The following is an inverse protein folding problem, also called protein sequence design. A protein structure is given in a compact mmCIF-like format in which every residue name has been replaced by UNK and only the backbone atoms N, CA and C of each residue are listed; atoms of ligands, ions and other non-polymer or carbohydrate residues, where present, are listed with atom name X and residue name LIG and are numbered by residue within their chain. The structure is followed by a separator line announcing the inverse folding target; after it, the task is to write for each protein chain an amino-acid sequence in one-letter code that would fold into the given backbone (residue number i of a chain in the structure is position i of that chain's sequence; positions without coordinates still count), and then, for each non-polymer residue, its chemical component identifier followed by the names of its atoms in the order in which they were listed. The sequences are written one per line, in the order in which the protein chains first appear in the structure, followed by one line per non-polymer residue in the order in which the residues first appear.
data_IF_050874532056
#
_entry.id   IF_050874532056
#
_cell.length_a   1.000
_cell.length_b   1.000
_cell.length_c   1.000
_cell.angle_alpha   90.00
_cell.angle_beta   90.00
_cell.angle_gamma   90.00
#
_symmetry.space_group_name_H-M   'P 1'
#
loop_
_entity.id
_entity.type
_entity.pdbx_description
1 polymer ?
#
# COMPACT_ATOMS: atom_id res chain seq x y z
N UNK A 1 10.61 -5.49 11.35
CA UNK A 1 9.77 -4.94 11.11
C UNK A 1 8.52 -5.37 11.14
N UNK A 2 7.48 -5.24 11.89
CA UNK A 2 6.13 -5.51 11.62
C UNK A 2 5.27 -4.23 10.81
N UNK A 3 4.45 -5.06 9.71
CA UNK A 3 3.25 -4.02 8.99
C UNK A 3 2.44 -2.94 9.68
N UNK A 4 2.28 -3.07 11.24
CA UNK A 4 1.88 -2.37 12.32
C UNK A 4 2.68 -0.76 12.73
N UNK A 5 4.06 -0.99 11.99
CA UNK A 5 4.98 -0.34 12.65
C UNK A 5 5.21 0.85 11.79
N UNK A 6 4.75 0.23 10.44
CA UNK A 6 4.92 1.49 9.42
C UNK A 6 3.90 2.40 8.89
N UNK A 7 2.27 1.75 9.19
CA UNK A 7 0.88 1.88 9.26
C UNK A 7 0.37 3.23 10.52
N UNK A 8 -0.28 3.73 10.06
CA UNK A 8 -1.40 4.96 10.80
C UNK A 8 -2.40 5.10 10.52
N UNK A 9 -3.83 5.50 11.25
CA UNK A 9 -5.16 5.19 10.59
C UNK A 9 -4.88 6.64 9.85
N UNK A 10 -4.33 7.48 10.03
CA UNK A 10 -4.41 8.99 9.43
C UNK A 10 -3.86 8.81 7.65
N UNK A 11 -2.58 7.68 7.41
CA UNK A 11 -2.24 7.26 6.47
C UNK A 11 -3.03 6.13 5.65
N UNK A 12 -4.76 5.78 6.38
CA UNK A 12 -5.62 5.22 5.91
C UNK A 12 -6.81 5.91 5.52
N UNK A 13 -7.13 5.30 4.02
CA UNK A 13 -8.28 6.01 3.35
C UNK A 13 -9.39 5.43 2.43
N UNK A 14 -10.74 5.49 2.84
CA UNK A 14 -11.25 4.91 1.76
C UNK A 14 -11.98 6.04 0.28
N UNK A 15 -11.89 6.07 -0.45
CA UNK A 15 -11.50 6.83 -1.41
C UNK A 15 -13.04 6.30 -2.55
N UNK A 16 -13.77 7.74 -3.24
CA UNK A 16 -14.52 7.29 -4.22
C UNK A 16 -14.43 8.16 -5.05
N UNK A 17 -13.71 9.03 -4.95
CA UNK A 17 -13.03 9.43 -6.26
C UNK A 17 -11.84 9.84 -7.21
N UNK A 18 -11.46 7.81 -7.44
CA UNK A 18 -10.24 7.68 -7.87
C UNK A 18 -11.04 6.61 -9.31
N UNK A 19 -10.76 7.41 -10.45
CA UNK A 19 -11.07 6.56 -11.72
C UNK A 19 -10.14 6.24 -12.47
N UNK A 20 -8.72 6.28 -12.09
CA UNK A 20 -7.54 5.45 -12.46
C UNK A 20 -6.66 5.54 -11.80
N UNK A 21 -5.62 4.25 -12.09
CA UNK A 21 -4.27 3.50 -11.64
C UNK A 21 -3.03 5.09 -11.53
N UNK A 22 -2.85 5.92 -12.50
CA UNK A 22 -2.58 7.34 -12.09
C UNK A 22 -2.93 8.20 -11.06
N UNK A 23 -4.31 8.40 -10.97
CA UNK A 23 -5.22 8.82 -10.09
C UNK A 23 -4.77 7.96 -8.54
N UNK A 24 -5.01 6.91 -8.48
CA UNK A 24 -4.37 6.42 -6.93
C UNK A 24 -3.64 6.57 -6.53
N UNK A 25 -2.21 6.38 -7.52
CA UNK A 25 -0.75 6.68 -6.89
C UNK A 25 -0.56 7.74 -6.91
N UNK A 26 -1.44 8.85 -7.11
CA UNK A 26 -1.13 10.49 -6.79
C UNK A 26 -1.61 10.67 -5.48
N UNK A 27 -2.93 10.10 -5.16
CA UNK A 27 -3.80 9.57 -4.24
C UNK A 27 -2.79 9.13 -2.37
N UNK A 28 -2.25 7.89 -3.32
CA UNK A 28 -1.33 7.42 -2.08
C UNK A 28 -0.22 8.06 -1.96
N UNK A 29 0.50 8.86 -3.02
CA UNK A 29 1.45 9.26 -2.32
C UNK A 29 1.43 10.51 -1.58
N UNK A 30 0.23 11.31 -1.78
CA UNK A 30 -0.34 12.37 -0.74
C UNK A 30 0.13 11.97 0.90
N UNK A 31 -0.66 10.61 0.67
CA UNK A 31 -0.69 9.61 2.31
C UNK A 31 0.79 9.34 2.75
N UNK A 32 1.49 8.77 1.87
CA UNK A 32 2.92 8.41 2.30
C UNK A 32 3.62 9.84 2.32
N UNK A 33 3.38 11.11 2.20
CA UNK A 33 4.16 11.88 2.27
C UNK A 33 3.72 12.58 3.86
N UNK A 34 2.52 12.20 4.12
CA UNK A 34 2.37 12.78 5.90
C UNK A 34 3.12 12.07 6.73
N UNK A 35 3.91 11.03 6.21
CA UNK A 35 4.56 10.08 7.18
C UNK A 35 6.24 10.17 7.07
N UNK A 36 6.58 11.08 6.19
CA UNK A 36 8.22 11.35 5.06
C UNK A 36 8.27 12.66 5.01
N UNK A 37 8.65 13.78 6.04
CA UNK A 37 8.60 15.31 6.08
C UNK A 37 9.71 15.59 5.50
N UNK A 38 10.90 15.02 5.26
CA UNK A 38 12.06 15.30 4.56
C UNK A 38 12.06 15.07 2.97
N UNK A 39 10.68 14.46 1.73
CA UNK A 39 10.63 14.50 0.96
C UNK A 39 9.24 14.44 0.35
N UNK A 40 9.00 14.80 -0.66
CA UNK A 40 7.97 15.70 -1.22
C UNK A 40 6.65 14.99 -1.54
N UNK A 41 5.52 14.55 -1.83
CA UNK A 41 4.50 13.82 -2.39
C UNK A 41 4.87 13.44 -3.97
N UNK A 42 5.47 14.56 -4.57
CA UNK A 42 5.97 14.73 -6.57
C UNK A 42 7.10 13.74 -6.07
N UNK A 43 7.79 13.50 -5.37
CA UNK A 43 9.24 12.80 -5.23
C UNK A 43 8.71 11.43 -5.27
N UNK A 44 8.17 10.91 -4.31
CA UNK A 44 7.49 10.00 -3.69
C UNK A 44 6.50 9.36 -4.87
N UNK A 45 5.23 9.89 -5.29
CA UNK A 45 4.65 9.81 -6.92
C UNK A 45 5.59 9.01 -7.77
N UNK A 46 6.62 9.74 -8.23
CA UNK A 46 7.72 9.70 -8.91
C UNK A 46 8.71 8.37 -8.63
N UNK A 47 8.81 7.95 -7.99
CA UNK A 47 9.44 6.54 -7.77
C UNK A 47 8.82 5.56 -7.11
N UNK A 48 7.33 5.91 -7.08
CA UNK A 48 6.15 4.60 -7.49
C UNK A 48 5.30 4.08 -9.10
N UNK A 49 5.32 5.51 -9.26
CA UNK A 49 5.46 5.61 -11.17
C UNK A 49 6.38 4.57 -11.58
N UNK A 50 7.74 4.96 -11.42
CA UNK A 50 9.05 4.61 -11.75
C UNK A 50 8.88 3.18 -11.69
N UNK A 51 8.63 2.60 -10.56
CA UNK A 51 8.49 1.29 -9.65
C UNK A 51 7.44 0.54 -10.99
N UNK A 52 6.29 0.76 -10.98
CA UNK A 52 5.41 0.53 -11.53
C UNK A 52 5.30 0.55 -13.12
N UNK A 53 6.03 1.24 -13.86
CA UNK A 53 6.60 1.44 -15.17
C UNK A 53 7.87 -0.29 -15.40
N UNK A 54 8.37 -0.60 -14.18
CA UNK A 54 9.42 -1.64 -14.51
C UNK A 54 8.50 -3.30 -14.98
N UNK A 55 6.83 -3.27 -14.05
CA UNK A 55 6.06 -3.93 -14.40
C UNK A 55 5.36 -3.83 -13.27
N UNK A 56 3.98 -4.28 -13.13
CA UNK A 56 2.70 -3.92 -12.47
C UNK A 56 3.09 -4.54 -11.29
N UNK A 57 2.89 -3.95 -9.80
CA UNK A 57 2.84 -3.77 -8.58
C UNK A 57 1.14 -4.61 -8.07
N UNK A 58 0.75 -4.84 -9.02
CA UNK A 58 -0.87 -5.28 -9.38
C UNK A 58 -0.36 -7.20 -9.04
N UNK A 59 -0.53 -7.80 -7.77
CA UNK A 59 -0.61 -9.09 -7.31
C UNK A 59 -1.81 -10.14 -7.47
N UNK A 60 -2.92 -9.16 -8.02
CA UNK A 60 -4.15 -9.86 -7.98
C UNK A 60 -5.09 -9.73 -7.37
N UNK A 61 -5.82 -10.45 -6.78
CA UNK A 61 -7.28 -10.66 -6.33
C UNK A 61 -7.43 -9.22 -5.54
N UNK A 62 -7.85 -7.98 -6.28
CA UNK A 62 -7.74 -7.02 -6.42
C UNK A 62 -6.91 -5.99 -5.82
N UNK A 63 -5.99 -6.61 -5.53
CA UNK A 63 -4.86 -6.23 -4.60
C UNK A 63 -3.76 -5.73 -5.40
N UNK A 64 -2.97 -4.07 -4.96
CA UNK A 64 -1.46 -3.85 -5.63
C UNK A 64 -1.33 -3.40 -4.05
N UNK A 65 0.27 -3.41 -4.65
CA UNK A 65 1.53 -3.21 -3.38
C UNK A 65 2.61 -2.15 -3.97
N UNK A 66 2.13 -0.87 -4.40
CA UNK A 66 2.76 0.21 -5.05
C UNK A 66 4.11 0.41 -3.84
N UNK A 67 5.39 0.27 -4.39
CA UNK A 67 6.71 0.70 -3.62
C UNK A 67 7.56 1.59 -4.28
N UNK A 68 8.43 2.36 -3.44
CA UNK A 68 9.24 2.97 -4.33
C UNK A 68 10.68 3.02 -3.20
N UNK A 69 11.55 3.30 -3.87
CA UNK A 69 12.86 3.88 -3.11
C UNK A 69 12.89 5.25 -2.90
N UNK A 70 13.34 5.53 -1.93
CA UNK A 70 13.65 7.06 -1.77
C UNK A 70 14.72 7.43 -0.94
N UNK A 71 15.68 8.50 -1.50
CA UNK A 71 16.62 9.09 -0.98
C UNK A 71 16.27 9.86 0.18
N UNK A 72 16.45 10.43 1.24
CA UNK A 72 16.37 11.12 2.85
C UNK A 72 15.06 9.88 3.18
N UNK A 73 14.55 9.18 3.16
CA UNK A 73 13.68 8.22 3.82
C UNK A 73 14.61 7.10 4.72
N UNK A 74 14.79 7.68 6.32
CA UNK A 74 15.55 6.74 7.16
C UNK A 74 14.50 5.60 7.44
N UNK A 75 13.13 5.43 7.37
CA UNK A 75 11.95 4.57 8.20
C UNK A 75 11.25 4.35 6.75
N UNK A 76 10.81 2.44 6.93
CA UNK A 76 9.85 2.44 5.87
C UNK A 76 8.68 3.40 6.20
N UNK A 77 7.90 3.88 5.38
CA UNK A 77 6.74 4.22 5.66
C UNK A 77 5.51 3.64 4.49
N UNK A 78 4.13 3.62 5.09
CA UNK A 78 3.58 3.08 4.55
C UNK A 78 2.05 3.57 4.79
N UNK A 79 1.38 3.61 3.76
CA UNK A 79 -0.16 4.18 3.60
C UNK A 79 -1.04 2.91 2.91
N UNK A 80 -2.37 3.06 3.38
CA UNK A 80 -3.24 2.54 2.83
C UNK A 80 -4.08 3.00 1.93
N UNK A 81 -4.78 2.83 0.69
CA UNK A 81 -6.09 2.98 0.38
C UNK A 81 -7.10 1.91 -0.22
N UNK A 82 -8.26 1.64 0.25
CA UNK A 82 -9.74 1.52 -0.30
C UNK A 82 -10.21 2.10 -1.62
N UNK A 83 -10.90 2.19 -2.70
CA UNK A 83 -11.41 2.41 -3.55
C UNK A 83 -13.19 1.63 -3.87
N UNK A 84 -13.74 2.78 -3.71
CA UNK A 84 -14.79 2.47 -3.26
C UNK A 84 -15.50 1.39 -5.14
N UNK A 85 -14.57 2.45 -5.79
CA UNK A 85 -14.51 1.61 -7.69
C UNK A 85 -13.09 1.33 -7.89
N UNK A 86 -13.40 0.34 -8.23
CA UNK A 86 -12.01 -0.81 -8.70
C UNK A 86 -11.82 0.17 -9.59
N UNK A 87 -9.84 0.27 -10.05
CA UNK A 87 -9.49 0.55 -11.32
C UNK A 87 -8.92 -0.39 -12.05
N UNK A 88 -8.59 -0.11 -13.41
CA UNK A 88 -7.64 -1.03 -14.20
C UNK A 88 -6.44 -0.65 -13.43
N UNK A 89 -5.76 -1.38 -12.76
CA UNK A 89 -4.39 -1.58 -12.39
C UNK A 89 -3.22 -2.46 -13.65
N UNK A 90 -3.42 -3.17 -14.24
CA UNK A 90 -3.01 -4.04 -15.34
C UNK A 90 -2.43 -5.24 -14.17
N UNK A 91 -3.09 -5.76 -13.47
CA UNK A 91 -2.65 -6.88 -12.23
C UNK A 91 -2.45 -8.12 -13.20
N UNK A 92 -1.53 -9.06 -12.57
CA UNK A 92 -1.52 -10.30 -12.81
C UNK A 92 -2.15 -11.23 -13.26
N UNK A 93 -3.55 -11.20 -12.84
CA UNK A 93 -4.77 -11.70 -13.18
C UNK A 93 -5.65 -11.11 -13.59
N UNK A 94 -5.62 -9.68 -14.19
CA UNK A 94 -6.38 -9.03 -15.45
C UNK A 94 -7.40 -8.58 -14.23
N UNK A 95 -7.39 -8.56 -13.11
CA UNK A 95 -8.59 -8.17 -12.43
C UNK A 95 -8.21 -6.81 -11.83
N UNK A 96 -9.25 -6.00 -11.84
CA UNK A 96 -9.16 -4.66 -11.27
C UNK A 96 -8.91 -4.08 -9.82
N UNK A 97 -8.02 -3.01 -9.23
CA UNK A 97 -7.61 -3.07 -7.81
C UNK A 97 -8.87 -2.51 -7.66
N UNK A 98 -9.03 -2.45 -6.03
CA UNK A 98 -9.59 -1.86 -5.08
C UNK A 98 -8.78 -1.55 -3.82
N UNK A 99 -7.80 -2.23 -3.30
CA UNK A 99 -7.33 -2.00 -2.48
C UNK A 99 -5.76 -2.00 -2.77
N UNK A 100 -5.07 -0.98 -2.14
CA UNK A 100 -3.92 -0.24 -2.27
C UNK A 100 -2.73 -0.16 -1.49
N UNK A 101 -1.82 -0.79 -0.68
CA UNK A 101 -1.30 -0.61 -0.01
C UNK A 101 0.69 -0.19 -0.31
N UNK A 102 0.21 0.94 -0.20
CA UNK A 102 1.90 1.74 -0.47
C UNK A 102 2.97 1.64 0.30
N UNK A 103 4.20 1.68 -0.14
CA UNK A 103 5.16 2.03 0.98
C UNK A 103 6.65 2.44 0.18
N UNK A 104 7.29 3.22 1.23
CA UNK A 104 8.31 3.78 0.78
C UNK A 104 9.53 3.93 1.81
N UNK A 105 10.70 2.61 1.41
CA UNK A 105 11.94 2.36 1.87
C UNK A 105 12.87 3.09 1.29
N UNK A 106 13.76 2.94 2.64
CA UNK A 106 15.38 3.49 2.21
C UNK A 106 15.49 3.39 0.83
N UNK A 107 16.79 3.96 0.59
CA UNK A 107 17.42 4.02 -0.99
C UNK A 107 18.27 2.88 -0.29
N UNK A 108 18.98 1.87 0.51
CA UNK A 108 19.83 0.80 0.53
C UNK A 108 18.58 -0.02 0.88
N UNK A 109 18.97 -1.04 -0.18
CA UNK A 109 18.46 -2.26 -0.05
C UNK A 109 18.19 -3.39 1.09
N UNK A 110 18.05 -3.34 2.12
CA UNK A 110 17.91 -4.63 3.14
C UNK A 110 17.24 -5.78 2.45
N UNK A 111 17.34 -6.78 3.40
CA UNK A 111 16.65 -8.19 3.63
C UNK A 111 15.71 -7.55 4.22
N UNK A 112 15.49 -6.96 5.29
CA UNK A 112 14.13 -6.67 5.76
C UNK A 112 12.83 -6.31 5.10
N UNK A 113 13.28 -4.99 3.88
CA UNK A 113 12.31 -4.63 2.98
C UNK A 113 11.74 -5.60 1.98
N UNK A 114 12.67 -6.46 1.95
CA UNK A 114 11.92 -7.87 0.95
C UNK A 114 11.21 -8.64 1.83
N UNK A 115 11.13 -8.66 2.99
CA UNK A 115 10.62 -9.27 4.33
C UNK A 115 9.66 -8.90 4.71
N UNK A 116 9.23 -7.81 4.74
CA UNK A 116 8.26 -6.95 4.73
C UNK A 116 7.50 -7.01 3.46
N UNK A 117 7.59 -6.68 2.25
CA UNK A 117 7.28 -7.00 0.93
C UNK A 117 6.32 -8.51 0.68
N UNK A 118 7.02 -9.24 1.26
CA UNK A 118 6.79 -10.94 1.43
C UNK A 118 5.41 -10.92 2.63
N UNK A 119 5.80 -10.23 3.87
CA UNK A 119 4.72 -10.43 4.85
C UNK A 119 3.62 -9.74 4.12
N UNK A 120 3.52 -8.43 3.71
CA UNK A 120 1.66 -7.99 3.03
C UNK A 120 1.85 -9.21 2.03
N UNK A 121 2.41 -9.39 0.90
CA UNK A 121 1.85 -9.71 -0.55
C UNK A 121 1.07 -11.37 0.64
N UNK A 122 1.39 -12.20 1.73
CA UNK A 122 1.40 -13.38 2.32
C UNK A 122 -0.30 -12.69 2.87
N UNK A 123 0.09 -11.82 3.55
CA UNK A 123 -1.41 -10.82 3.91
C UNK A 123 -2.26 -10.86 3.01
N UNK A 124 -2.26 -10.15 2.41
CA UNK A 124 -3.20 -10.30 1.13
C UNK A 124 -4.17 -11.30 0.06
N UNK A 125 -3.07 -12.62 0.50
CA UNK A 125 -3.54 -13.83 -0.16
C UNK A 125 -4.57 -14.24 0.21
N UNK A 126 -4.77 -14.06 1.78
CA UNK A 126 -6.21 -14.34 2.38
C UNK A 126 -7.21 -14.25 2.29
N UNK A 127 -8.63 -14.50 1.70
CA UNK A 127 -9.61 -14.16 1.12
C UNK A 127 -10.08 -13.78 2.12
N UNK A 128 -10.15 -14.10 3.58
CA UNK A 128 -10.85 -13.55 4.72
C UNK A 128 -10.55 -11.76 4.94
N UNK A 129 -9.22 -11.79 4.85
CA UNK A 129 -8.49 -10.78 5.00
C UNK A 129 -8.91 -9.58 3.97
N UNK A 130 -8.73 -9.90 3.16
CA UNK A 130 -9.40 -8.83 1.99
C UNK A 130 -11.26 -8.75 1.81
N UNK A 131 -11.81 -9.82 2.23
CA UNK A 131 -12.86 -9.15 2.24
C UNK A 131 -13.30 -8.29 3.79
N UNK A 132 -12.55 -8.46 4.88
CA UNK A 132 -12.77 -7.92 5.51
C UNK A 132 -12.61 -6.38 5.91
N UNK A 133 -11.24 -6.15 4.81
CA UNK A 133 -11.02 -4.45 4.37
C UNK A 133 -11.40 -3.95 3.27
N UNK A 134 -12.43 -4.72 2.42
CA UNK A 134 -13.16 -4.18 1.85
C UNK A 134 -14.59 -3.81 2.53
N UNK A 135 -14.64 -4.85 3.62
CA UNK A 135 -15.91 -3.87 4.23
C UNK A 135 -15.59 -2.66 5.20
N UNK A 136 -14.56 -2.67 5.61
CA UNK A 136 -14.25 -1.41 6.46
C UNK A 136 -14.31 -0.20 5.74
N UNK A 137 -15.14 0.94 6.56
CA UNK A 137 -15.85 2.04 6.42
C UNK A 137 -15.02 3.40 6.45
N UNK A 138 -13.30 3.30 6.77
CA UNK A 138 -13.12 4.32 7.59
C UNK A 138 -10.96 4.07 7.70
N UNK A 139 -10.39 4.75 7.36
CA UNK A 139 -8.92 4.50 8.28
C UNK A 139 -8.76 3.59 9.21
N UNK A 140 -9.85 4.23 10.35
CA UNK A 140 -9.81 3.30 11.38
C UNK A 140 -10.02 2.19 11.29
N UNK A 141 -11.21 1.42 10.83
CA UNK A 141 -11.54 0.53 10.48
C UNK A 141 -10.49 -0.45 9.72
N UNK A 142 -9.89 0.39 8.78
CA UNK A 142 -8.90 -0.52 7.74
C UNK A 142 -7.51 -0.43 8.91
N UNK A 143 -6.89 -0.18 9.90
CA UNK A 143 -5.95 -0.17 10.40
C UNK A 143 -6.35 -0.84 11.59
N UNK A 144 -7.74 -1.60 12.23
CA UNK A 144 -8.17 -2.29 12.93
C UNK A 144 -7.93 -4.03 12.16
N UNK A 145 -8.26 -3.81 10.69
CA UNK A 145 -8.14 -5.12 10.14
C UNK A 145 -6.68 -5.60 10.00
N UNK A 146 -5.35 -5.12 9.41
CA UNK A 146 -4.45 -5.08 9.25
C UNK A 146 -3.51 -5.43 10.49
N UNK A 147 -4.58 -4.32 11.64
CA UNK A 147 -3.70 -4.99 13.06
C UNK A 147 -3.98 -6.29 13.39
N UNK A 148 -5.12 -6.49 13.41
CA UNK A 148 -5.31 -7.99 13.78
C UNK A 148 -4.88 -9.60 12.87
N UNK A 149 -4.76 -8.56 11.64
CA UNK A 149 -3.90 -9.93 10.69
C UNK A 149 -2.25 -9.85 11.10
N UNK A 150 -1.77 -8.52 11.15
CA UNK A 150 -0.46 -8.88 11.62
C UNK A 150 -0.27 -9.31 12.64
N UNK A 151 -0.59 -9.26 13.63
CA UNK A 151 -1.07 -9.88 15.18
C UNK A 151 -1.57 -11.55 15.58
N UNK A 152 -1.84 -11.79 14.58
CA UNK A 152 -2.23 -13.54 14.40
C UNK A 152 -1.21 -13.77 13.72
N UNK A 153 0.01 -14.06 13.14
CA UNK A 153 0.97 -15.03 12.55
C UNK A 153 1.89 -15.45 13.81
N UNK A 154 0.98 -15.93 14.59
CA UNK A 154 2.07 -16.63 16.26
C UNK A 154 1.31 -18.05 16.37
N UNK A 155 0.36 -18.43 15.63
CA UNK A 155 -0.26 -19.78 16.12
C UNK A 155 0.08 -21.11 14.81
#
# INVERSE_FOLDING_TARGET
MNITEIVTADRMRVLDDVASKKRALERLSELLGEGTPYVTENEIFTALVGREKLGSTGIGHGVAIPHGRLKGVEECVGAMIRLEQPVDFGATDDAPVDILFGLIVPEKSTEEHLELLRALAEMFSAPDCLQALRQAGDGEALLAQVSRRAGSTGD
#
